data_IF_392333600269
#
_entry.id   IF_392333600269
#
_cell.length_a   1.000
_cell.length_b   1.000
_cell.length_c   1.000
_cell.angle_alpha   90.00
_cell.angle_beta   90.00
_cell.angle_gamma   90.00
#
_symmetry.space_group_name_H-M   'P 1'
#
loop_
_entity.id
_entity.type
_entity.pdbx_description
1 polymer ?
#
# COMPACT_ATOMS: atom_id res chain seq x y z
N UNK A 1 6.61 9.72 -10.35
CA UNK A 1 7.59 8.52 -9.36
C UNK A 1 8.48 8.08 -9.92
N UNK A 2 9.81 7.47 -9.22
CA UNK A 2 10.77 7.14 -9.63
C UNK A 2 10.42 5.86 -10.36
N UNK A 3 10.80 5.61 -11.46
CA UNK A 3 9.83 4.33 -12.64
C UNK A 3 10.80 2.79 -12.23
N UNK A 4 11.52 2.72 -11.12
CA UNK A 4 12.34 1.77 -10.53
C UNK A 4 11.74 1.45 -9.34
N UNK A 5 11.90 -0.15 -8.80
CA UNK A 5 11.34 -0.65 -7.78
C UNK A 5 13.05 -0.98 -6.90
N UNK A 6 12.50 -1.28 -5.67
CA UNK A 6 13.64 -1.93 -4.64
C UNK A 6 14.39 -2.89 -5.50
N UNK A 7 13.50 -3.93 -5.88
CA UNK A 7 14.21 -5.03 -6.30
C UNK A 7 15.08 -4.96 -8.08
N UNK A 8 14.73 -3.71 -8.48
CA UNK A 8 15.57 -3.42 -9.68
C UNK A 8 17.08 -2.94 -9.33
N UNK A 9 17.01 -2.07 -7.94
CA UNK A 9 18.08 -1.78 -7.28
C UNK A 9 18.96 -2.74 -7.07
N UNK A 10 18.19 -3.94 -6.32
CA UNK A 10 19.23 -4.92 -5.87
C UNK A 10 19.88 -5.73 -6.71
N UNK A 11 19.30 -5.69 -7.96
CA UNK A 11 19.09 -6.62 -9.02
C UNK A 11 20.82 -6.05 -9.60
N UNK A 12 20.56 -4.44 -9.98
CA UNK A 12 22.04 -3.55 -10.47
C UNK A 12 23.24 -3.65 -9.54
N UNK A 13 22.62 -3.14 -7.90
CA UNK A 13 23.60 -3.91 -7.03
C UNK A 13 25.15 -5.41 -7.59
N UNK A 14 23.55 -6.16 -7.64
CA UNK A 14 24.54 -7.23 -8.06
C UNK A 14 25.06 -7.52 -9.27
N UNK A 15 24.61 -7.61 -10.45
CA UNK A 15 24.94 -7.17 -11.69
C UNK A 15 27.35 -6.05 -11.32
N UNK A 16 26.50 -5.33 -11.13
CA UNK A 16 27.83 -4.62 -10.17
C UNK A 16 29.13 -5.37 -9.85
N UNK A 17 28.57 -6.19 -8.78
CA UNK A 17 29.23 -7.02 -7.65
C UNK A 17 29.75 -8.28 -8.74
N UNK A 18 28.84 -8.15 -9.87
CA UNK A 18 29.37 -9.46 -11.13
C UNK A 18 30.27 -9.44 -11.79
N UNK A 19 31.05 -7.48 -11.45
CA UNK A 19 31.79 -7.01 -12.35
C UNK A 19 31.37 -5.71 -13.88
N UNK A 20 30.01 -5.41 -13.89
CA UNK A 20 29.45 -4.38 -14.17
C UNK A 20 30.28 -3.53 -13.97
N UNK A 21 30.31 -2.04 -14.87
CA UNK A 21 30.37 -0.71 -14.36
C UNK A 21 28.64 -0.45 -13.74
N UNK A 22 28.90 0.62 -12.89
CA UNK A 22 28.15 1.82 -12.82
C UNK A 22 26.96 2.08 -13.57
N UNK A 23 28.03 2.51 -14.49
CA UNK A 23 27.14 3.34 -15.91
C UNK A 23 26.31 2.98 -16.44
N UNK A 24 27.14 1.31 -16.81
CA UNK A 24 25.98 0.54 -17.43
C UNK A 24 25.00 -0.50 -16.55
N UNK A 25 25.02 -0.87 -15.87
CA UNK A 25 23.82 -1.15 -15.16
C UNK A 25 22.99 0.24 -14.07
N UNK A 26 23.27 1.21 -14.27
CA UNK A 26 22.06 2.53 -14.31
C UNK A 26 21.17 1.82 -15.77
N UNK A 27 21.74 2.19 -16.83
CA UNK A 27 21.20 2.56 -17.62
C UNK A 27 20.07 1.37 -18.22
N UNK A 28 20.60 0.00 -17.57
CA UNK A 28 20.34 -1.11 -18.15
C UNK A 28 18.92 -1.56 -17.30
N UNK A 29 19.13 -0.84 -16.19
CA UNK A 29 17.91 -1.25 -15.17
C UNK A 29 16.92 0.26 -15.22
N UNK A 30 17.36 0.98 -15.59
CA UNK A 30 16.84 2.65 -15.51
C UNK A 30 16.81 3.49 -14.16
N UNK A 31 17.85 2.94 -13.83
CA UNK A 31 17.88 3.65 -11.84
C UNK A 31 19.04 5.10 -12.37
N UNK A 32 18.90 6.09 -11.74
CA UNK A 32 19.52 7.58 -11.49
C UNK A 32 21.29 6.44 -11.05
N UNK A 33 22.53 7.12 -11.79
CA UNK A 33 23.51 6.24 -11.17
C UNK A 33 23.97 7.17 -9.62
N UNK A 34 23.65 8.07 -9.11
CA UNK A 34 23.38 8.95 -7.68
C UNK A 34 22.67 7.82 -7.06
N UNK A 35 21.68 7.51 -7.11
CA UNK A 35 20.94 6.35 -6.25
C UNK A 35 21.86 5.03 -6.05
N UNK A 36 22.46 4.34 -7.14
CA UNK A 36 23.46 3.38 -6.69
C UNK A 36 24.41 3.38 -6.27
N UNK A 37 25.41 4.29 -6.58
CA UNK A 37 26.11 5.13 -5.98
C UNK A 37 25.96 5.47 -4.11
N UNK A 38 24.87 5.68 -3.82
CA UNK A 38 24.44 6.26 -2.38
C UNK A 38 24.14 4.73 -1.66
N UNK A 39 23.70 3.80 -2.33
CA UNK A 39 23.47 2.76 -2.19
C UNK A 39 24.83 1.80 -1.86
N UNK A 40 25.90 1.85 -2.74
CA UNK A 40 27.02 1.63 -2.65
C UNK A 40 28.28 2.32 -1.63
N UNK A 41 27.58 3.38 -0.92
CA UNK A 41 27.89 3.73 0.28
C UNK A 41 27.42 3.75 1.65
N UNK A 42 26.37 2.36 1.54
CA UNK A 42 26.02 2.11 2.64
C UNK A 42 24.39 3.01 3.25
N UNK A 43 24.11 3.42 1.83
CA UNK A 43 22.37 4.08 2.50
C UNK A 43 21.14 3.02 2.59
N UNK A 44 20.41 3.09 3.06
CA UNK A 44 19.01 2.46 2.97
C UNK A 44 18.41 2.56 2.02
N UNK A 45 17.15 1.69 1.86
CA UNK A 45 15.60 2.30 1.19
C UNK A 45 15.15 3.09 2.26
N UNK A 46 14.24 4.29 1.46
CA UNK A 46 13.76 4.87 2.32
C UNK A 46 12.79 4.76 2.91
N UNK A 47 11.72 3.73 2.59
CA UNK A 47 11.14 3.08 3.83
C UNK A 47 11.87 2.18 4.85
N UNK A 48 12.81 1.80 4.84
CA UNK A 48 13.63 1.48 5.72
C UNK A 48 14.22 2.83 6.72
N UNK A 49 15.14 3.43 6.16
CA UNK A 49 15.48 4.65 6.79
C UNK A 49 14.65 5.34 7.74
N UNK A 50 13.25 5.87 7.32
CA UNK A 50 12.36 6.03 7.84
C UNK A 50 11.52 5.08 8.72
N UNK A 51 11.69 4.34 8.58
CA UNK A 51 10.58 3.44 9.59
C UNK A 51 10.85 3.96 10.99
N UNK A 52 11.29 4.68 11.43
CA UNK A 52 11.51 4.86 13.22
C UNK A 52 11.00 6.00 13.15
N UNK A 53 10.50 7.22 11.85
CA UNK A 53 10.20 7.90 11.84
C UNK A 53 8.33 8.26 11.31
N UNK A 54 7.58 7.12 11.44
CA UNK A 54 6.77 6.12 11.38
C UNK A 54 6.10 6.41 12.47
N UNK A 55 4.47 7.18 12.61
CA UNK A 55 3.48 7.68 13.60
C UNK A 55 3.09 6.47 14.03
N UNK A 56 2.73 5.30 13.09
CA UNK A 56 2.40 4.13 13.66
C UNK A 56 3.50 2.79 13.72
N UNK A 57 3.51 1.37 14.22
CA UNK A 57 4.23 0.61 14.09
C UNK A 57 4.01 -0.10 12.97
N UNK A 58 4.49 -1.09 12.47
CA UNK A 58 4.49 -2.01 10.83
C UNK A 58 3.80 -2.82 11.18
N UNK A 59 3.07 -3.39 12.56
CA UNK A 59 2.13 -4.11 12.99
C UNK A 59 0.88 -3.65 13.18
N UNK A 60 0.77 -1.57 13.18
CA UNK A 60 -0.65 -1.31 13.26
C UNK A 60 -0.86 -0.99 12.20
N UNK A 61 0.15 -0.50 10.92
CA UNK A 61 0.01 -0.51 9.43
C UNK A 61 -0.51 -1.95 8.76
N UNK A 62 -0.35 -2.93 9.56
CA UNK A 62 -0.31 -4.23 9.08
C UNK A 62 -2.20 -4.08 9.19
N UNK A 63 -2.70 -3.86 10.59
CA UNK A 63 -4.21 -4.45 11.21
C UNK A 63 -4.95 -3.45 10.19
N UNK A 64 -4.46 -2.19 10.42
CA UNK A 64 -5.16 -1.35 10.00
C UNK A 64 -5.83 -1.60 7.99
N UNK A 65 -4.22 -2.09 7.19
CA UNK A 65 -5.11 -2.45 5.88
C UNK A 65 -5.43 -3.75 5.96
N UNK A 66 -5.66 -4.59 6.87
CA UNK A 66 -6.69 -6.14 7.28
C UNK A 66 -7.73 -5.33 7.52
N UNK A 67 -8.17 -4.50 8.11
CA UNK A 67 -9.34 -3.58 8.53
C UNK A 67 -9.69 -3.10 7.61
N UNK A 68 -9.27 -2.06 6.49
CA UNK A 68 -9.46 -1.74 5.45
C UNK A 68 -10.00 -2.68 4.32
N UNK A 69 -9.22 -3.73 3.80
CA UNK A 69 -9.55 -4.51 3.25
C UNK A 69 -10.71 -5.43 3.32
N UNK A 70 -11.48 -5.23 5.02
CA UNK A 70 -12.29 -6.02 4.81
C UNK A 70 -13.98 -5.18 4.72
N UNK A 71 -13.33 -3.88 5.39
CA UNK A 71 -14.30 -2.68 4.96
C UNK A 71 -14.29 -2.55 3.62
N UNK A 72 -13.68 -2.39 2.10
CA UNK A 72 -13.62 -2.42 1.20
C UNK A 72 -14.37 -3.80 0.59
N UNK A 73 -14.32 -5.26 0.88
CA UNK A 73 -14.69 -5.98 0.70
C UNK A 73 -16.27 -5.90 0.70
N UNK A 74 -16.56 -5.86 2.29
CA UNK A 74 -18.30 -4.85 2.62
C UNK A 74 -18.40 -4.17 2.08
N UNK A 75 -18.28 -3.18 1.57
CA UNK A 75 -18.75 -2.03 1.08
C UNK A 75 -19.00 -2.26 -0.43
N UNK A 76 -18.29 -3.23 -1.19
CA UNK A 76 -17.85 -3.67 -2.65
C UNK A 76 -19.27 -4.73 -2.32
N UNK A 77 -19.42 -5.51 -1.36
CA UNK A 77 -20.76 -6.51 -1.06
C UNK A 77 -22.04 -5.75 -1.58
N UNK A 78 -22.13 -4.96 -0.55
CA UNK A 78 -23.21 -4.12 -0.31
C UNK A 78 -23.63 -3.37 -1.45
N UNK A 79 -22.82 -2.72 -2.18
CA UNK A 79 -23.08 -1.74 -3.56
C UNK A 79 -23.66 -2.88 -4.32
N UNK A 80 -22.87 -3.62 -4.62
CA UNK A 80 -23.57 -4.77 -5.53
C UNK A 80 -25.03 -5.24 -5.21
N UNK A 81 -25.35 -5.29 -4.13
CA UNK A 81 -26.77 -5.63 -3.98
C UNK A 81 -27.79 -3.95 -4.47
N UNK A 82 -27.16 -3.04 -4.50
CA UNK A 82 -28.31 -1.96 -5.26
C UNK A 82 -28.50 -2.12 -7.10
N UNK A 83 -29.43 -2.81 -7.04
CA UNK A 83 -30.44 -3.17 -7.84
C UNK A 83 -31.66 -2.63 -7.30
N UNK A 84 -32.96 -1.27 -7.58
CA UNK A 84 -33.37 -0.85 -6.99
C UNK A 84 -35.05 -1.73 -6.26
N UNK A 85 -34.81 -2.91 -6.43
CA UNK A 85 -35.87 -3.31 -6.02
C UNK A 85 -36.24 -3.80 -4.58
N UNK A 86 -35.12 -3.45 -4.15
CA UNK A 86 -35.43 -3.45 -2.16
C UNK A 86 -36.30 -2.41 -1.60
N UNK A 87 -35.95 -1.22 -2.01
CA UNK A 87 -36.78 0.19 -1.23
C UNK A 87 -38.03 0.00 -1.76
N UNK A 88 -38.95 -0.99 -2.76
CA UNK A 88 -40.00 -0.91 -2.62
C UNK A 88 -41.07 -1.96 -2.01
N UNK A 89 -40.42 -2.97 -1.09
CA UNK A 89 -40.77 -4.06 -0.52
C UNK A 89 -40.40 -3.25 1.01
N UNK A 90 -39.57 -2.52 1.08
CA UNK A 90 -39.41 -2.08 2.53
C UNK A 90 -40.39 -0.70 2.68
N UNK A 91 -41.44 -0.55 2.51
CA UNK A 91 -42.42 -0.42 3.78
C UNK A 91 -42.92 -0.76 4.60
N UNK A 92 -42.15 -1.87 5.68
CA UNK A 92 -42.76 -2.02 6.74
C UNK A 92 -41.54 -2.04 7.84
N UNK A 93 -42.09 -1.43 8.89
CA UNK A 93 -41.98 -1.73 10.37
C UNK A 93 -40.36 -1.38 10.74
N UNK A 94 -39.85 -0.08 10.95
CA UNK A 94 -38.95 0.31 11.97
C UNK A 94 -39.09 1.80 12.60
N UNK A 95 -40.41 2.28 12.29
CA UNK A 95 -40.91 3.46 13.51
C UNK A 95 -41.41 2.72 14.44
N UNK A 96 -41.04 1.94 15.20
CA UNK A 96 -41.98 1.62 16.49
C UNK A 96 -40.44 1.93 17.24
N UNK A 97 -40.70 3.20 17.93
CA UNK A 97 -40.10 3.54 19.10
C UNK A 97 -40.62 4.76 19.09
N UNK A 98 -41.49 4.64 19.57
CA UNK A 98 -42.42 5.21 20.91
C UNK A 98 -42.60 3.59 21.81
N UNK A 99 -41.97 4.00 23.19
CA UNK A 99 -42.28 5.20 23.92
C UNK A 99 -40.65 5.20 24.48
N UNK A 100 -39.98 6.23 25.24
CA UNK A 100 -39.34 6.24 25.87
C UNK A 100 -40.33 7.14 27.40
N UNK A 101 -40.57 5.97 27.89
CA UNK A 101 -41.55 6.45 29.34
C UNK A 101 -40.38 6.93 30.86
N UNK A 102 -40.66 7.73 31.48
CA UNK A 102 -40.40 8.49 32.53
C UNK A 102 -38.52 8.10 33.16
#
# INVERSE_FOLDING_TARGET
MPQYTENDINQALEAIARGTSVKKAAFEWGIPRSTLKNRMNGQQARDIAFSDLQRLSTTQESYLAEWVNSRTLLNASYRSMETPSLLERTGCSLLSRETYQQ
#
